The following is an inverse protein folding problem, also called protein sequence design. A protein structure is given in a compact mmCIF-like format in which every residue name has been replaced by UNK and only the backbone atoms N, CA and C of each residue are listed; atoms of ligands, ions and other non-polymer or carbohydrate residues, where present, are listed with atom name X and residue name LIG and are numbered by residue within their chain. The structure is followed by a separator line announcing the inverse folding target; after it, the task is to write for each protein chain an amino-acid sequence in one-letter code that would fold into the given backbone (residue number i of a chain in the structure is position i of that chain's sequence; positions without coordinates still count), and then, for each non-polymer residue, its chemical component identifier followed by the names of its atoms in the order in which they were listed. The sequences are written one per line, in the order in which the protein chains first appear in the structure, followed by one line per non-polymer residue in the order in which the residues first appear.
data_IF_463464501464
#
_entry.id   IF_463464501464
#
_cell.length_a   1.000
_cell.length_b   1.000
_cell.length_c   1.000
_cell.angle_alpha   90.00
_cell.angle_beta   90.00
_cell.angle_gamma   90.00
#
_symmetry.space_group_name_H-M   'P 1'
#
loop_
_entity.id
_entity.type
_entity.pdbx_description
1 polymer ?
#
# COMPACT_ATOMS: atom_id res chain seq x y z
N UNK A 1 27.48 18.71 -36.48
CA UNK A 1 27.10 19.58 -34.64
C UNK A 1 25.88 19.53 -34.51
N UNK A 2 25.17 19.48 -33.75
CA UNK A 2 24.82 20.33 -32.25
C UNK A 2 24.34 19.18 -31.59
N UNK A 3 25.47 19.81 -30.43
CA UNK A 3 24.93 18.89 -28.52
C UNK A 3 23.99 19.87 -28.46
N UNK A 4 22.89 18.91 -27.52
CA UNK A 4 21.90 19.60 -26.90
C UNK A 4 22.70 19.12 -25.28
N UNK A 5 23.03 19.80 -24.31
CA UNK A 5 23.37 19.98 -23.32
C UNK A 5 22.03 19.74 -22.38
N UNK A 6 21.30 18.70 -21.62
CA UNK A 6 20.38 18.07 -20.63
C UNK A 6 20.94 18.97 -19.23
N UNK A 7 20.64 20.01 -18.96
CA UNK A 7 20.94 20.31 -17.43
C UNK A 7 20.05 19.27 -15.97
N UNK A 8 21.00 19.05 -15.63
CA UNK A 8 20.76 18.26 -14.59
C UNK A 8 20.77 19.61 -13.30
N UNK A 9 19.61 19.51 -12.73
CA UNK A 9 19.03 20.19 -11.05
C UNK A 9 19.60 19.56 -10.17
N UNK A 10 20.58 19.81 -9.69
CA UNK A 10 21.32 19.73 -8.76
C UNK A 10 21.13 20.42 -7.35
N UNK A 11 20.19 19.60 -6.45
CA UNK A 11 19.40 20.08 -5.11
C UNK A 11 20.00 19.78 -4.45
N UNK A 12 21.01 20.50 -3.71
CA UNK A 12 21.93 20.43 -2.36
C UNK A 12 20.82 20.55 -1.50
N UNK A 13 20.98 19.73 -0.29
CA UNK A 13 20.29 19.56 0.74
C UNK A 13 21.11 19.85 2.02
N UNK A 14 21.40 21.22 2.89
CA UNK A 14 22.49 21.92 3.42
C UNK A 14 22.60 20.60 4.77
N UNK A 15 22.79 20.09 5.56
CA UNK A 15 23.10 19.80 6.94
C UNK A 15 22.73 20.63 7.79
N UNK A 16 21.54 20.53 8.49
CA UNK A 16 21.54 20.89 10.11
C UNK A 16 21.86 19.45 10.84
N UNK A 17 22.10 19.42 11.98
CA UNK A 17 22.79 18.60 12.84
C UNK A 17 21.54 19.04 13.93
N UNK A 18 20.98 17.63 14.28
CA UNK A 18 19.80 17.27 15.35
C UNK A 18 19.71 16.33 16.34
N UNK A 19 20.01 17.27 17.21
CA UNK A 19 19.90 16.60 18.68
C UNK A 19 18.55 15.50 18.92
N UNK A 20 19.26 14.14 20.24
CA UNK A 20 17.62 13.58 19.89
C UNK A 20 16.57 14.31 21.33
N UNK A 21 15.57 14.82 20.90
CA UNK A 21 14.28 15.22 21.71
C UNK A 21 13.76 13.87 22.21
N UNK A 22 13.28 13.74 23.43
CA UNK A 22 12.82 12.83 24.15
C UNK A 22 11.25 12.43 23.78
N UNK A 23 10.61 11.45 23.88
CA UNK A 23 9.49 10.51 23.76
C UNK A 23 8.34 10.92 23.93
N UNK A 24 8.04 12.23 24.33
CA UNK A 24 6.80 12.93 25.55
C UNK A 24 6.14 14.64 24.10
N UNK A 25 7.00 14.53 23.07
CA UNK A 25 6.36 15.57 22.18
C UNK A 25 6.28 15.06 20.97
N UNK A 26 5.18 14.61 20.48
CA UNK A 26 4.90 14.46 19.05
C UNK A 26 3.34 15.38 18.90
N UNK A 27 4.04 16.62 18.87
CA UNK A 27 3.57 17.58 18.50
C UNK A 27 3.72 17.24 17.18
N UNK A 28 2.16 17.46 15.99
CA UNK A 28 2.01 17.52 15.16
C UNK A 28 2.64 19.15 14.25
N UNK A 29 3.76 18.72 14.15
CA UNK A 29 4.71 19.79 13.01
C UNK A 29 3.55 20.26 12.27
N UNK A 30 2.80 20.92 11.83
CA UNK A 30 2.18 21.46 10.71
C UNK A 30 2.90 21.94 9.61
N UNK A 31 3.18 21.30 8.53
CA UNK A 31 4.53 21.52 7.42
C UNK A 31 3.79 22.60 7.11
N UNK A 32 4.67 23.64 7.19
CA UNK A 32 4.30 25.53 7.14
C UNK A 32 3.84 26.09 6.22
N UNK A 33 2.87 26.69 5.83
CA UNK A 33 1.92 26.92 4.88
C UNK A 33 0.56 25.68 4.58
N UNK A 34 0.00 25.49 5.37
CA UNK A 34 -0.75 23.81 4.97
C UNK A 34 -2.04 24.51 5.57
N UNK A 35 -3.19 24.22 4.90
CA UNK A 35 -4.56 24.88 5.37
C UNK A 35 -5.34 23.67 6.49
N UNK A 36 -5.29 24.48 7.70
CA UNK A 36 -5.19 23.45 8.88
C UNK A 36 -7.00 23.07 8.79
N UNK A 37 -7.88 23.59 7.82
CA UNK A 37 -9.28 22.72 8.05
C UNK A 37 -9.37 21.70 6.85
N UNK A 38 -8.36 21.82 6.19
CA UNK A 38 -8.44 21.15 4.85
C UNK A 38 -7.63 20.29 5.43
N UNK A 39 -6.83 19.91 6.16
CA UNK A 39 -6.14 18.88 6.55
C UNK A 39 -6.86 18.47 7.73
N UNK A 40 -7.55 18.80 8.76
CA UNK A 40 -8.47 18.32 9.66
C UNK A 40 -9.66 17.52 8.27
N UNK A 41 -10.73 18.16 7.53
CA UNK A 41 -11.65 17.75 6.81
C UNK A 41 -10.66 15.94 6.08
N UNK A 42 -9.30 16.23 5.57
CA UNK A 42 -8.65 15.06 5.39
C UNK A 42 -8.54 13.78 5.90
N UNK A 43 -8.09 14.46 7.34
CA UNK A 43 -7.88 13.61 8.35
C UNK A 43 -9.20 12.62 8.85
N UNK A 44 -10.54 13.28 8.98
CA UNK A 44 -11.52 12.66 9.44
C UNK A 44 -12.00 12.20 8.11
N UNK A 45 -11.86 11.95 7.12
CA UNK A 45 -12.92 10.75 6.09
C UNK A 45 -11.05 9.72 5.90
N UNK A 46 -10.03 9.74 5.98
CA UNK A 46 -9.11 8.97 6.64
C UNK A 46 -9.37 8.28 7.46
N UNK A 47 -9.80 8.58 8.66
CA UNK A 47 -10.31 8.25 9.69
C UNK A 47 -11.71 7.00 9.34
N UNK A 48 -12.17 7.87 8.38
CA UNK A 48 -13.66 7.23 8.07
C UNK A 48 -13.36 5.92 6.94
N UNK A 49 -12.48 5.87 6.56
CA UNK A 49 -12.14 4.89 5.48
C UNK A 49 -11.04 3.71 6.69
N UNK A 50 -11.14 4.10 7.56
CA UNK A 50 -10.40 2.52 8.47
C UNK A 50 -11.17 1.72 8.30
N UNK A 51 -13.11 1.99 8.78
CA UNK A 51 -13.74 0.78 9.25
C UNK A 51 -15.17 1.00 8.15
N UNK A 52 -15.75 0.13 8.04
CA UNK A 52 -16.95 0.23 6.90
C UNK A 52 -17.99 0.32 8.30
N UNK A 53 -17.78 -0.16 9.21
CA UNK A 53 -19.17 -0.17 9.89
C UNK A 53 -19.09 1.34 10.70
N UNK A 54 -18.29 2.22 9.50
CA UNK A 54 -18.31 3.98 10.21
C UNK A 54 -18.65 4.18 11.70
N UNK A 55 -18.39 5.17 11.97
CA UNK A 55 -18.00 6.00 13.54
C UNK A 55 -19.11 7.36 13.32
N UNK A 56 -19.52 7.33 15.12
CA UNK A 56 -20.22 8.09 15.56
C UNK A 56 -19.60 9.19 15.80
N UNK A 57 -20.12 10.66 16.20
CA UNK A 57 -19.22 12.22 16.18
C UNK A 57 -18.67 11.86 17.03
N UNK A 58 -18.73 11.13 18.56
CA UNK A 58 -17.73 10.75 19.83
C UNK A 58 -16.42 10.32 19.38
N UNK A 59 -16.69 9.65 18.63
CA UNK A 59 -15.41 8.49 18.17
C UNK A 59 -14.71 9.19 16.82
N UNK A 60 -15.47 9.67 15.97
CA UNK A 60 -14.55 10.99 15.27
C UNK A 60 -13.27 12.09 16.13
N UNK A 61 -14.59 12.49 16.97
CA UNK A 61 -13.69 13.40 18.15
C UNK A 61 -12.81 13.00 18.80
N UNK A 62 -12.55 12.07 19.25
CA UNK A 62 -11.55 11.54 20.10
C UNK A 62 -10.14 10.49 18.85
N UNK A 63 -10.42 10.09 17.83
CA UNK A 63 -9.99 9.87 16.81
C UNK A 63 -8.94 10.72 16.13
N UNK A 64 -9.40 11.48 15.98
CA UNK A 64 -8.98 13.06 14.98
C UNK A 64 -8.30 13.98 16.01
N UNK A 65 -8.22 13.78 17.42
CA UNK A 65 -7.96 14.63 18.09
C UNK A 65 -8.62 16.30 18.18
N UNK A 66 -10.10 16.11 17.54
CA UNK A 66 -10.29 17.42 17.15
C UNK A 66 -12.03 17.45 17.98
N UNK A 67 -12.49 18.77 18.05
CA UNK A 67 -13.63 19.06 19.65
C UNK A 67 -14.39 18.65 18.58
N UNK A 68 -15.53 17.93 19.37
CA UNK A 68 -17.30 17.59 18.58
C UNK A 68 -17.43 18.43 17.83
N UNK A 69 -17.47 19.81 18.18
CA UNK A 69 -17.71 21.00 17.10
C UNK A 69 -17.36 21.01 16.05
N UNK A 70 -15.73 21.07 16.18
CA UNK A 70 -15.52 21.13 14.90
C UNK A 70 -15.58 20.30 13.90
N UNK A 71 -15.34 18.99 14.73
CA UNK A 71 -16.05 17.61 13.61
C UNK A 71 -17.46 18.12 13.06
N UNK A 72 -18.17 18.53 14.18
CA UNK A 72 -19.59 18.08 13.28
C UNK A 72 -19.52 19.06 12.15
N UNK A 73 -18.79 20.10 12.13
CA UNK A 73 -18.83 21.46 11.01
C UNK A 73 -18.28 21.16 9.69
N UNK A 74 -17.05 20.24 10.10
CA UNK A 74 -16.54 19.43 9.12
C UNK A 74 -17.38 18.54 8.24
N UNK A 75 -18.02 17.67 8.70
CA UNK A 75 -18.84 16.94 8.05
C UNK A 75 -20.04 17.50 7.84
N UNK A 76 -20.33 18.32 8.33
CA UNK A 76 -21.45 19.20 7.86
C UNK A 76 -21.32 19.25 6.01
N UNK A 77 -19.89 20.15 6.37
CA UNK A 77 -19.14 20.38 5.02
C UNK A 77 -19.01 19.56 3.94
N UNK A 78 -18.51 18.37 4.74
CA UNK A 78 -18.03 17.31 3.61
C UNK A 78 -19.59 16.52 3.24
N UNK A 79 -20.81 16.72 3.91
CA UNK A 79 -21.74 16.06 3.64
C UNK A 79 -22.56 16.83 2.09
N UNK A 80 -22.62 18.06 2.73
CA UNK A 80 -23.16 18.83 1.63
C UNK A 80 -22.65 18.41 0.24
N UNK A 81 -21.22 18.31 -0.27
CA UNK A 81 -20.48 17.53 -0.99
C UNK A 81 -20.49 16.47 -1.27
N UNK A 82 -21.12 15.88 -0.88
CA UNK A 82 -21.64 13.77 -0.47
C UNK A 82 -20.18 12.97 -0.31
N UNK A 83 -19.30 13.72 0.22
CA UNK A 83 -18.03 12.74 0.80
C UNK A 83 -18.09 12.28 1.84
N UNK A 84 -18.92 12.84 2.60
CA UNK A 84 -19.52 11.79 3.43
C UNK A 84 -20.93 11.48 3.57
N UNK A 85 -21.28 10.60 4.53
CA UNK A 85 -22.79 10.40 4.82
C UNK A 85 -23.41 9.87 5.93
N UNK A 86 -24.66 10.75 6.41
CA UNK A 86 -24.93 10.10 7.67
C UNK A 86 -25.72 9.49 8.03
N UNK A 87 -25.92 7.88 8.18
CA UNK A 87 -26.58 6.83 8.34
C UNK A 87 -27.26 7.10 9.55
N UNK A 88 -28.93 7.53 9.32
CA UNK A 88 -29.82 8.12 10.78
C UNK A 88 -29.93 6.67 11.67
N UNK A 89 -30.20 5.28 11.26
CA UNK A 89 -30.63 4.37 11.96
C UNK A 89 -29.60 4.08 12.93
N UNK A 90 -28.66 3.85 12.36
CA UNK A 90 -26.80 3.58 13.83
C UNK A 90 -25.82 5.04 13.99
N UNK A 91 -26.77 5.96 13.60
CA UNK A 91 -26.14 7.13 14.13
C UNK A 91 -24.74 7.69 13.85
N UNK A 92 -24.19 6.68 12.64
CA UNK A 92 -23.20 6.50 11.95
C UNK A 92 -22.53 7.64 11.14
N UNK A 93 -21.25 7.88 10.90
CA UNK A 93 -20.88 8.77 10.00
C UNK A 93 -20.43 7.67 8.56
N UNK A 94 -20.42 7.30 7.62
CA UNK A 94 -19.72 6.88 6.56
C UNK A 94 -19.35 7.74 5.21
N UNK A 95 -18.04 6.74 4.95
CA UNK A 95 -17.35 7.60 3.66
C UNK A 95 -18.60 7.46 2.59
N UNK A 96 -18.78 8.94 1.99
CA UNK A 96 -19.96 9.41 0.57
C UNK A 96 -19.38 8.88 -0.41
N UNK A 97 -20.56 8.86 -1.65
CA UNK A 97 -20.07 8.33 -3.23
C UNK A 97 -19.32 9.56 -4.14
N UNK A 98 -19.27 10.87 -3.18
CA UNK A 98 -18.58 11.66 -3.95
C UNK A 98 -16.65 11.45 -4.05
N UNK A 99 -16.34 10.69 -2.58
CA UNK A 99 -14.88 10.59 -2.58
C UNK A 99 -14.75 9.60 -3.37
N UNK A 100 -15.75 8.18 -3.85
CA UNK A 100 -15.01 7.23 -4.52
C UNK A 100 -15.22 7.69 -5.78
N UNK A 101 -15.86 9.33 -6.23
CA UNK A 101 -15.70 9.30 -8.06
C UNK A 101 -14.37 10.10 -8.03
N UNK A 102 -14.02 10.45 -7.33
CA UNK A 102 -12.61 11.62 -7.49
C UNK A 102 -12.01 9.92 -6.85
N UNK A 103 -11.45 9.37 -5.93
CA UNK A 103 -11.06 8.55 -6.19
C UNK A 103 -10.48 7.33 -7.45
N UNK A 104 -11.38 7.24 -8.07
CA UNK A 104 -11.72 6.26 -8.88
C UNK A 104 -11.00 7.28 -10.11
N UNK A 105 -10.62 8.35 -10.20
CA UNK A 105 -9.89 9.19 -11.41
C UNK A 105 -8.69 8.53 -10.79
N UNK A 106 -7.78 8.10 -10.04
CA UNK A 106 -6.71 7.75 -9.93
C UNK A 106 -6.62 6.55 -10.15
N UNK A 107 -7.48 5.64 -10.19
CA UNK A 107 -7.19 4.16 -10.78
C UNK A 107 -7.67 4.64 -12.61
N UNK A 108 -8.15 5.36 -12.62
CA UNK A 108 -8.59 5.55 -14.01
C UNK A 108 -7.18 5.87 -15.01
N UNK A 109 -6.55 6.48 -14.35
CA UNK A 109 -5.30 7.51 -14.97
C UNK A 109 -3.99 6.17 -15.07
N UNK A 110 -4.09 4.90 -14.22
CA UNK A 110 -3.67 3.73 -14.45
C UNK A 110 -3.91 2.34 -15.69
N UNK A 111 -4.18 2.78 -16.55
CA UNK A 111 -4.75 2.24 -16.89
C UNK A 111 -5.02 0.74 -17.40
N UNK A 112 -3.91 0.06 -16.76
CA UNK A 112 -3.66 -1.32 -16.79
C UNK A 112 -4.33 -2.28 -15.66
N UNK A 113 -5.23 -1.15 -14.60
CA UNK A 113 -5.71 -2.29 -14.08
C UNK A 113 -7.21 -2.98 -13.91
N UNK A 114 -7.65 -2.44 -15.20
CA UNK A 114 -7.83 -3.15 -16.53
C UNK A 114 -7.87 -4.20 -16.93
N UNK A 115 -6.91 -4.28 -17.71
CA UNK A 115 -5.92 -5.28 -18.05
C UNK A 115 -5.54 -6.39 -17.09
N UNK A 116 -5.11 -5.61 -15.86
CA UNK A 116 -4.86 -7.00 -14.90
C UNK A 116 -5.89 -7.93 -14.57
N UNK A 117 -7.17 -7.69 -14.38
CA UNK A 117 -8.31 -8.55 -14.30
C UNK A 117 -8.75 -9.62 -14.63
N UNK A 118 -8.39 -10.01 -15.68
CA UNK A 118 -8.00 -11.74 -16.39
C UNK A 118 -6.92 -12.28 -15.95
N UNK A 119 -5.85 -11.59 -15.29
CA UNK A 119 -4.60 -12.26 -14.81
C UNK A 119 -4.85 -12.85 -13.18
N UNK A 120 -5.82 -11.41 -12.57
CA UNK A 120 -5.73 -11.96 -11.30
C UNK A 120 -6.98 -12.77 -10.95
N UNK A 121 -8.23 -12.98 -12.18
CA UNK A 121 -8.59 -14.28 -12.07
C UNK A 121 -8.13 -15.64 -11.99
N UNK A 122 -7.08 -15.43 -13.25
CA UNK A 122 -6.31 -17.17 -13.30
C UNK A 122 -5.35 -17.35 -12.35
N UNK A 123 -4.86 -16.03 -11.43
CA UNK A 123 -4.21 -16.06 -10.07
C UNK A 123 -5.21 -16.85 -9.27
N UNK A 124 -6.41 -16.09 -8.90
CA UNK A 124 -7.46 -16.99 -8.09
C UNK A 124 -7.83 -18.15 -8.34
N UNK A 125 -7.77 -18.42 -9.66
CA UNK A 125 -8.20 -20.07 -9.60
C UNK A 125 -7.17 -20.91 -9.71
N UNK A 126 -6.17 -20.70 -9.83
CA UNK A 126 -4.86 -21.49 -10.00
C UNK A 126 -4.61 -21.82 -8.12
N UNK A 127 -4.68 -20.70 -7.38
CA UNK A 127 -3.94 -20.59 -5.99
C UNK A 127 -5.00 -21.05 -5.08
N UNK A 128 -6.60 -20.38 -5.24
CA UNK A 128 -7.58 -20.89 -4.13
C UNK A 128 -7.62 -19.69 -3.23
N UNK A 129 -6.68 -18.52 -3.62
CA UNK A 129 -6.84 -17.75 -2.72
C UNK A 129 -6.77 -16.29 -3.34
N UNK A 130 -7.06 -15.05 -2.26
CA UNK A 130 -7.77 -14.14 -3.15
C UNK A 130 -6.28 -13.28 -3.94
N UNK A 131 -6.47 -13.15 -4.91
CA UNK A 131 -5.42 -12.13 -5.51
C UNK A 131 -5.45 -10.25 -5.53
N UNK A 132 -4.57 -10.06 -5.75
CA UNK A 132 -4.27 -8.59 -5.74
C UNK A 132 -3.63 -7.83 -6.66
N UNK A 133 -3.93 -6.79 -6.86
CA UNK A 133 -3.16 -5.79 -7.99
C UNK A 133 -3.01 -4.67 -7.20
N UNK A 134 -1.47 -4.30 -6.84
CA UNK A 134 -1.15 -2.89 -5.70
C UNK A 134 -0.42 -2.39 -6.81
N UNK A 135 0.20 -1.10 -6.12
CA UNK A 135 1.22 0.07 -6.77
C UNK A 135 1.63 0.78 -5.38
N UNK A 136 3.22 1.28 -6.22
CA UNK A 136 3.37 2.04 -4.91
C UNK A 136 2.71 3.65 -5.60
N UNK A 137 2.90 4.44 -4.16
CA UNK A 137 2.15 5.65 -4.02
C UNK A 137 3.21 6.58 -2.56
N UNK A 138 4.37 6.83 -2.99
CA UNK A 138 5.57 6.93 -2.31
C UNK A 138 6.35 5.79 -1.33
N UNK A 139 5.76 5.77 -0.16
CA UNK A 139 6.63 4.82 0.44
C UNK A 139 5.37 3.62 1.05
N UNK A 140 4.02 3.76 0.37
CA UNK A 140 2.97 2.79 0.30
C UNK A 140 2.75 1.64 -0.46
N UNK A 141 1.88 0.79 -0.12
CA UNK A 141 1.59 -0.21 -1.15
C UNK A 141 0.06 0.34 -1.22
N UNK A 142 -0.89 0.70 -2.00
CA UNK A 142 -2.16 0.69 -1.84
C UNK A 142 -2.56 -0.53 -3.39
N UNK A 143 -3.65 -0.80 -2.41
CA UNK A 143 -4.28 -1.78 -3.32
C UNK A 143 -5.28 -1.52 -4.37
N UNK A 144 -5.06 -1.54 -5.50
CA UNK A 144 -6.21 -1.22 -6.48
C UNK A 144 -7.49 -1.97 -7.05
N UNK A 145 -7.20 -2.97 -6.74
CA UNK A 145 -8.18 -4.15 -7.82
C UNK A 145 -7.93 -5.54 -6.77
N UNK A 146 -8.82 -6.04 -6.63
CA UNK A 146 -9.12 -7.56 -5.58
C UNK A 146 -9.84 -8.71 -6.32
N UNK A 147 -9.59 -9.65 -6.31
CA UNK A 147 -10.48 -10.83 -7.12
C UNK A 147 -10.40 -11.56 -5.64
N UNK A 148 -11.18 -11.67 -5.21
CA UNK A 148 -11.97 -12.22 -3.56
C UNK A 148 -11.91 -14.06 -3.84
N UNK A 149 -11.11 -14.84 -2.98
CA UNK A 149 -11.20 -16.47 -2.86
C UNK A 149 -13.20 -16.67 -2.55
N UNK A 150 -13.65 -18.04 -3.09
CA UNK A 150 -14.57 -18.20 -2.34
C UNK A 150 -15.05 -18.72 -1.00
N UNK A 151 -13.29 -18.34 -0.51
CA UNK A 151 -13.21 -19.16 0.64
C UNK A 151 -13.22 -17.47 1.37
N UNK A 152 -13.73 -18.01 2.69
CA UNK A 152 -14.28 -16.46 4.05
C UNK A 152 -12.89 -16.77 4.83
N UNK A 153 -12.25 -14.60 4.64
CA UNK A 153 -10.89 -14.43 4.62
C UNK A 153 -11.44 -12.98 4.82
N UNK A 154 -11.03 -12.78 6.58
CA UNK A 154 -11.69 -11.36 6.59
C UNK A 154 -9.96 -10.60 6.34
N UNK A 155 -10.06 -10.09 4.95
CA UNK A 155 -8.71 -9.53 4.86
C UNK A 155 -8.73 -8.08 5.34
N UNK A 156 -7.47 -8.25 6.02
CA UNK A 156 -7.10 -7.07 6.17
C UNK A 156 -6.94 -5.41 5.45
N UNK A 157 -6.80 -6.14 3.87
CA UNK A 157 -6.47 -4.89 3.18
C UNK A 157 -7.34 -4.76 1.83
N UNK A 158 -8.15 -3.81 2.66
CA UNK A 158 -9.42 -3.43 1.10
C UNK A 158 -8.57 -2.71 0.06
N UNK A 159 -9.78 -2.45 -1.13
CA UNK A 159 -9.14 -1.67 -2.00
C UNK A 159 -9.03 -0.54 -1.91
N UNK A 160 -8.13 0.67 -2.04
CA UNK A 160 -7.82 1.36 -1.44
C UNK A 160 -7.04 1.57 -0.42
N UNK A 161 -6.81 0.64 0.32
CA UNK A 161 -6.24 0.31 1.85
C UNK A 161 -4.98 0.92 1.73
N UNK A 162 -3.99 0.88 2.49
CA UNK A 162 -2.32 1.50 2.65
C UNK A 162 -1.51 0.18 3.27
N UNK A 163 -0.66 -0.52 2.83
CA UNK A 163 0.34 -0.95 3.98
C UNK A 163 1.59 -0.78 3.53
N UNK A 164 2.12 -1.05 4.80
CA UNK A 164 3.93 -0.37 4.60
C UNK A 164 4.58 -1.40 3.47
N UNK A 165 5.53 -0.78 2.76
CA UNK A 165 6.22 -1.89 2.38
C UNK A 165 7.28 -3.06 2.87
N UNK A 166 7.79 -2.56 4.08
CA UNK A 166 8.64 -3.43 4.53
C UNK A 166 8.29 -4.53 5.03
N UNK A 167 6.72 -4.93 5.86
CA UNK A 167 6.14 -5.94 6.34
C UNK A 167 5.38 -6.38 5.29
N UNK A 168 5.07 -6.36 4.18
CA UNK A 168 4.09 -6.59 3.21
C UNK A 168 4.62 -7.54 2.40
N UNK A 169 4.09 -8.44 1.48
CA UNK A 169 4.71 -9.65 0.25
C UNK A 169 5.01 -8.35 -0.90
N UNK A 170 3.60 -7.56 -1.03
CA UNK A 170 4.26 -6.66 -2.53
C UNK A 170 5.20 -5.63 -2.10
N UNK A 171 5.46 -5.22 -1.11
CA UNK A 171 6.13 -3.96 -0.57
C UNK A 171 8.19 -4.68 -0.80
N UNK A 172 8.05 -5.70 -0.14
CA UNK A 172 9.12 -6.70 -0.11
C UNK A 172 9.27 -6.63 -1.45
N UNK A 173 8.75 -7.44 -2.42
CA UNK A 173 8.75 -7.52 -4.17
C UNK A 173 9.19 -6.32 -4.70
N UNK A 174 8.57 -4.89 -4.30
CA UNK A 174 8.78 -4.05 -4.99
C UNK A 174 10.43 -2.98 -4.10
N UNK A 175 10.60 -3.65 -3.35
CA UNK A 175 12.12 -3.05 -2.48
C UNK A 175 13.41 -3.85 -3.22
N UNK A 176 12.44 -5.32 -3.54
CA UNK A 176 14.16 -6.44 -4.06
C UNK A 176 14.31 -5.46 -5.20
N UNK A 177 13.44 -4.76 -6.33
CA UNK A 177 14.04 -4.00 -7.39
C UNK A 177 14.67 -2.50 -6.89
N UNK A 178 14.93 -2.31 -5.86
CA UNK A 178 15.83 -1.06 -5.34
C UNK A 178 16.92 -0.86 -4.95
N UNK A 179 17.75 -0.20 -5.39
CA UNK A 179 19.00 -0.13 -4.84
C UNK A 179 19.17 -0.30 -3.13
N UNK A 180 20.22 -0.57 -2.78
CA UNK A 180 20.56 -0.70 -1.04
C UNK A 180 20.10 0.70 -0.89
N UNK A 181 20.81 1.55 -1.06
CA UNK A 181 20.69 3.34 -1.08
C UNK A 181 18.84 3.30 -0.90
N UNK A 182 18.12 3.28 -1.82
CA UNK A 182 16.93 3.77 -1.67
C UNK A 182 16.38 2.89 -1.09
N UNK A 183 16.44 1.47 -0.44
CA UNK A 183 15.80 0.22 0.50
C UNK A 183 16.11 1.43 2.05
N UNK A 184 17.41 1.59 2.29
CA UNK A 184 17.67 2.56 3.37
C UNK A 184 17.07 3.70 3.95
N UNK A 185 16.88 3.96 2.63
CA UNK A 185 16.12 5.54 2.74
C UNK A 185 14.57 5.70 2.95
N UNK A 186 13.65 4.16 2.46
CA UNK A 186 12.84 3.94 2.81
C UNK A 186 12.49 3.76 4.32
N UNK A 187 13.72 2.85 4.81
CA UNK A 187 13.65 2.26 6.16
C UNK A 187 14.12 3.51 7.37
N UNK A 188 14.85 4.51 6.66
CA UNK A 188 15.17 6.16 7.45
C UNK A 188 13.94 6.63 7.87
N UNK A 189 12.98 6.80 6.78
CA UNK A 189 11.58 7.41 6.62
C UNK A 189 10.29 6.60 7.56
N UNK A 190 10.18 5.51 7.27
CA UNK A 190 8.93 4.77 7.67
C UNK A 190 9.60 4.11 9.15
N UNK A 191 10.78 3.44 9.46
CA UNK A 191 11.25 2.99 9.87
C UNK A 191 10.77 1.17 9.82
N UNK A 192 10.80 0.14 10.81
CA UNK A 192 10.49 -1.46 10.36
C UNK A 192 9.65 -1.45 11.82
N UNK A 193 8.08 -1.22 11.26
CA UNK A 193 7.37 -1.47 12.23
C UNK A 193 7.34 -3.12 12.68
N UNK A 194 6.89 -3.30 13.98
CA UNK A 194 6.87 -4.36 14.58
C UNK A 194 5.29 -5.15 14.51
N UNK A 195 4.73 -5.57 13.70
CA UNK A 195 3.10 -5.46 13.75
C UNK A 195 2.72 -6.90 14.46
N UNK A 196 3.62 -7.86 14.18
CA UNK A 196 3.64 -9.35 14.72
C UNK A 196 4.96 -9.40 15.19
N UNK A 197 5.35 -11.12 16.21
CA UNK A 197 6.16 -11.36 16.14
C UNK A 197 7.36 -12.14 15.29
N UNK A 198 6.82 -12.04 14.29
CA UNK A 198 7.36 -12.74 13.27
C UNK A 198 7.70 -11.41 12.24
N UNK A 199 7.85 -9.94 12.35
CA UNK A 199 7.95 -8.63 11.63
C UNK A 199 9.13 -9.02 11.29
N UNK A 200 9.75 -8.73 10.18
CA UNK A 200 11.07 -8.08 9.77
C UNK A 200 11.49 -6.56 10.73
N UNK A 201 12.29 -6.43 11.44
CA UNK A 201 12.54 -5.85 12.54
C UNK A 201 14.17 -4.76 12.17
N UNK A 202 15.03 -5.82 11.88
CA UNK A 202 16.49 -4.86 11.61
C UNK A 202 16.67 -5.41 10.03
N UNK A 203 17.35 -4.12 9.95
CA UNK A 203 17.71 -4.15 8.42
C UNK A 203 19.00 -5.30 7.79
N UNK A 204 19.68 -5.79 8.57
CA UNK A 204 20.45 -6.94 7.94
C UNK A 204 19.60 -8.38 7.27
N UNK A 205 18.43 -8.33 8.02
CA UNK A 205 17.35 -9.41 7.97
C UNK A 205 16.59 -9.33 6.83
N UNK A 206 16.53 -7.78 7.02
CA UNK A 206 15.42 -7.19 5.46
C UNK A 206 16.13 -7.42 4.08
N UNK A 207 17.62 -6.81 4.12
CA UNK A 207 18.51 -7.33 2.91
C UNK A 207 18.69 -8.24 2.41
N UNK A 208 18.50 -9.64 3.89
CA UNK A 208 18.72 -10.86 3.53
C UNK A 208 17.68 -11.69 2.61
N UNK A 209 16.88 -10.89 2.99
CA UNK A 209 15.23 -11.77 2.50
C UNK A 209 15.18 -10.53 1.16
N UNK A 210 15.38 -9.67 0.98
CA UNK A 210 15.54 -8.93 -0.52
C UNK A 210 16.20 -9.70 -1.78
N UNK A 211 17.03 -10.38 -1.18
CA UNK A 211 18.20 -10.89 -1.69
C UNK A 211 17.77 -12.30 -2.08
N UNK A 212 17.00 -12.82 -1.25
CA UNK A 212 16.58 -14.31 -1.63
C UNK A 212 15.37 -13.97 -2.61
N UNK A 213 14.70 -12.64 -2.32
CA UNK A 213 13.50 -12.50 -3.38
C UNK A 213 14.18 -12.25 -4.75
N UNK A 214 14.91 -11.24 -4.73
CA UNK A 214 15.29 -11.37 -6.09
C UNK A 214 16.10 -12.50 -7.25
N UNK A 215 16.77 -13.36 -6.22
CA UNK A 215 16.55 -15.06 -6.97
C UNK A 215 15.58 -15.69 -7.03
N UNK A 216 14.86 -15.92 -6.43
CA UNK A 216 13.22 -16.60 -6.79
C UNK A 216 12.45 -15.81 -7.55
N UNK A 217 12.29 -14.86 -7.42
CA UNK A 217 11.30 -14.08 -8.35
C UNK A 217 10.37 -13.61 -7.56
N UNK A 218 9.79 -13.76 -5.92
CA UNK A 218 8.55 -14.11 -5.44
C UNK A 218 8.88 -13.39 -4.05
N UNK A 219 8.61 -12.76 -3.35
CA UNK A 219 8.08 -12.25 -2.33
C UNK A 219 6.74 -12.93 -1.28
N UNK A 220 7.62 -13.13 0.07
CA UNK A 220 6.49 -14.04 0.78
C UNK A 220 6.90 -12.93 2.25
N UNK A 221 5.74 -12.91 2.46
CA UNK A 221 5.02 -12.16 3.99
C UNK A 221 4.52 -13.24 4.84
N UNK A 222 5.52 -13.87 5.76
CA UNK A 222 5.15 -15.18 6.50
C UNK A 222 4.83 -14.80 7.31
N UNK A 223 2.98 -14.19 8.02
CA UNK A 223 2.69 -13.53 9.25
C UNK A 223 3.35 -11.93 9.62
N UNK A 224 3.66 -11.29 8.79
CA UNK A 224 4.82 -10.54 9.54
C UNK A 224 3.79 -9.44 9.45
N UNK A 225 3.20 -8.92 8.40
CA UNK A 225 1.79 -8.22 8.46
C UNK A 225 0.72 -8.47 9.97
N UNK A 226 0.05 -10.15 9.49
CA UNK A 226 -0.82 -10.40 10.19
C UNK A 226 -0.45 -11.89 10.89
N UNK A 227 -0.70 -11.77 11.75
CA UNK A 227 -0.45 -13.25 12.11
C UNK A 227 -1.73 -14.13 11.79
N UNK A 228 -1.50 -15.54 11.23
CA UNK A 228 -2.53 -16.64 10.98
C UNK A 228 -2.55 -16.04 9.01
N UNK A 229 -1.86 -15.18 8.65
CA UNK A 229 -1.88 -14.68 6.84
C UNK A 229 -0.56 -14.73 6.83
N UNK A 230 -0.85 -15.19 5.15
CA UNK A 230 0.27 -14.96 4.04
C UNK A 230 -0.12 -14.21 2.69
N UNK A 231 1.03 -13.39 2.23
CA UNK A 231 0.51 -12.76 0.92
C UNK A 231 2.57 -13.65 0.12
N UNK A 232 1.81 -13.73 -1.26
CA UNK A 232 2.90 -14.00 -1.76
C UNK A 232 2.75 -13.40 -2.96
N UNK A 233 3.96 -12.39 -3.40
CA UNK A 233 4.00 -11.19 -4.63
C UNK A 233 4.91 -11.45 -4.88
N UNK A 234 4.53 -11.24 -6.42
CA UNK A 234 5.70 -10.72 -7.74
C UNK A 234 5.64 -9.23 -8.32
N UNK A 235 6.53 -8.71 -8.56
CA UNK A 235 6.45 -7.27 -9.62
C UNK A 235 6.19 -7.78 -10.71
N UNK A 236 5.04 -6.29 -11.83
CA UNK A 236 4.78 -6.70 -12.69
C UNK A 236 5.50 -4.78 -13.42
N UNK A 237 6.63 -5.12 -14.69
CA UNK A 237 7.16 -3.66 -15.05
C UNK A 237 6.67 -3.26 -16.41
N UNK A 238 7.16 -2.47 -16.44
CA UNK A 238 7.00 -1.42 -17.71
C UNK A 238 7.75 -1.85 -18.60
N UNK A 239 7.79 -1.14 -19.97
CA UNK A 239 8.82 -0.39 -20.84
C UNK A 239 9.95 -0.36 -20.46
N UNK A 240 10.10 0.42 -19.44
CA UNK A 240 11.95 0.44 -19.08
C UNK A 240 12.41 -0.31 -17.77
N UNK A 241 11.50 -1.74 -17.85
CA UNK A 241 11.83 -2.79 -16.56
C UNK A 241 12.03 -1.85 -15.56
N UNK A 242 11.48 -1.27 -15.33
CA UNK A 242 11.07 -0.71 -14.22
C UNK A 242 9.80 -1.24 -13.28
N UNK A 243 9.50 -1.19 -11.94
CA UNK A 243 8.05 -1.78 -11.25
C UNK A 243 6.94 -0.73 -11.57
N UNK A 244 6.30 -1.62 -12.13
CA UNK A 244 4.70 -0.61 -12.64
C UNK A 244 4.07 -0.96 -11.38
N UNK A 245 4.25 -1.93 -10.73
CA UNK A 245 2.85 -2.66 -9.97
C UNK A 245 3.24 -4.23 -9.66
N UNK A 246 2.44 -4.71 -8.71
CA UNK A 246 2.95 -5.74 -8.02
C UNK A 246 1.60 -6.66 -8.28
N UNK A 247 1.34 -7.84 -8.10
CA UNK A 247 0.43 -9.07 -8.25
C UNK A 247 0.52 -9.59 -6.95
N UNK A 248 -0.12 -10.43 -6.56
CA UNK A 248 -0.37 -10.57 -5.05
C UNK A 248 -0.98 -12.02 -4.82
N UNK A 249 -1.37 -12.87 -3.65
CA UNK A 249 -2.43 -13.83 -3.22
C UNK A 249 -2.17 -13.46 -2.14
N UNK A 250 -3.29 -13.67 -1.29
CA UNK A 250 -3.33 -13.80 0.48
C UNK A 250 -4.12 -14.70 0.67
N UNK A 251 -4.00 -15.25 1.68
CA UNK A 251 -4.34 -16.57 2.22
C UNK A 251 -4.15 -16.79 3.66
N UNK A 252 -4.86 -18.17 4.45
CA UNK A 252 -4.40 -18.37 5.67
C UNK A 252 -3.56 -19.11 5.70
N UNK A 253 -2.76 -19.23 6.42
CA UNK A 253 -1.54 -20.07 6.86
C UNK A 253 -1.86 -21.63 7.01
N UNK A 254 -2.77 -21.66 7.70
CA UNK A 254 -4.35 -23.09 7.13
C UNK A 254 -4.28 -23.83 5.46
N UNK A 255 -3.81 -22.79 4.68
CA UNK A 255 -4.15 -23.32 3.31
C UNK A 255 -2.88 -22.30 2.50
N UNK A 256 -2.10 -21.88 2.61
CA UNK A 256 -1.05 -21.29 2.32
C UNK A 256 -0.02 -22.36 3.11
N UNK A 257 0.06 -23.45 3.42
CA UNK A 257 0.94 -24.29 3.88
C UNK A 257 2.24 -24.08 3.52
N UNK A 258 3.30 -24.94 4.06
CA UNK A 258 4.87 -24.38 4.00
C UNK A 258 5.08 -25.49 2.57
N UNK A 259 4.84 -26.63 2.32
CA UNK A 259 4.76 -26.91 1.27
C UNK A 259 3.96 -26.59 0.34
N UNK A 260 3.07 -25.39 0.01
CA UNK A 260 2.58 -25.07 -1.17
C UNK A 260 3.31 -24.05 -1.70
N UNK A 261 3.97 -23.33 -0.25
CA UNK A 261 4.69 -22.01 -0.82
C UNK A 261 5.56 -21.85 -2.06
N UNK A 262 6.38 -23.15 -2.58
CA UNK A 262 7.12 -22.63 -3.25
C UNK A 262 6.45 -22.89 -5.16
N UNK A 263 5.79 -23.70 -5.05
CA UNK A 263 4.39 -23.48 -5.94
C UNK A 263 3.63 -22.52 -6.08
N UNK A 264 2.69 -21.61 -5.25
CA UNK A 264 2.26 -20.65 -5.17
C UNK A 264 3.31 -19.90 -5.39
N UNK A 265 4.06 -19.78 -4.99
CA UNK A 265 5.20 -18.53 -5.48
C UNK A 265 5.66 -18.54 -6.91
N UNK A 266 5.81 -19.94 -7.65
CA UNK A 266 6.03 -19.88 -8.87
C UNK A 266 4.38 -19.75 -9.82
N UNK A 267 4.31 -20.02 -9.56
CA UNK A 267 2.83 -19.69 -9.97
C UNK A 267 2.17 -17.48 -10.00
N UNK A 268 2.56 -17.29 -8.74
CA UNK A 268 2.52 -15.43 -8.95
C UNK A 268 3.58 -14.91 -9.98
N UNK A 269 4.89 -15.36 -9.59
CA UNK A 269 6.09 -14.98 -10.46
C UNK A 269 5.40 -15.10 -12.22
N UNK A 270 4.93 -16.36 -12.14
CA UNK A 270 4.89 -16.55 -13.67
C UNK A 270 3.07 -15.19 -14.33
N UNK A 271 2.45 -15.59 -13.61
CA UNK A 271 1.41 -15.21 -13.92
C UNK A 271 2.09 -13.10 -13.42
N UNK A 272 2.60 -12.87 -12.71
CA UNK A 272 3.34 -11.46 -12.77
C UNK A 272 3.82 -11.21 -14.46
N UNK A 273 4.75 -12.09 -15.08
CA UNK A 273 5.47 -12.22 -15.90
C UNK A 273 4.36 -12.08 -17.51
N UNK A 274 3.46 -13.31 -17.36
CA UNK A 274 2.74 -12.91 -18.38
C UNK A 274 1.77 -11.24 -18.23
N UNK A 275 1.38 -10.93 -17.37
CA UNK A 275 1.08 -9.35 -17.32
C UNK A 275 1.77 -8.29 -18.15
N UNK A 276 2.93 -8.67 -16.97
CA UNK A 276 4.05 -8.01 -17.55
C UNK A 276 4.05 -7.96 -19.25
N UNK A 277 4.46 -8.84 -19.86
CA UNK A 277 4.25 -8.75 -21.46
C UNK A 277 2.59 -8.05 -21.84
N UNK A 278 2.28 -8.48 -21.33
CA UNK A 278 0.79 -8.21 -21.82
C UNK A 278 0.49 -6.58 -22.18
N UNK A 279 0.94 -6.02 -20.69
CA UNK A 279 0.97 -4.80 -20.37
C UNK A 279 2.45 -4.00 -21.34
N UNK A 280 2.95 -4.76 -22.55
CA UNK A 280 4.19 -3.93 -23.62
C UNK A 280 5.27 -3.79 -22.18
N UNK A 281 5.37 -4.03 -21.19
CA UNK A 281 6.02 -4.31 -19.97
C UNK A 281 7.74 -5.51 -20.76
N UNK A 282 8.93 -4.72 -20.10
CA UNK A 282 9.79 -6.30 -20.08
C UNK A 282 10.49 -6.57 -18.35
N UNK A 283 10.98 -7.65 -18.65
CA UNK A 283 11.35 -8.29 -17.49
C UNK A 283 13.03 -7.92 -17.55
N UNK A 284 13.81 -7.18 -16.20
CA UNK A 284 14.73 -7.21 -16.05
C UNK A 284 15.64 -8.19 -16.58
N UNK A 285 16.57 -7.79 -17.04
CA UNK A 285 17.66 -8.79 -16.92
C UNK A 285 18.49 -9.28 -15.49
N UNK A 286 18.52 -10.37 -15.11
CA UNK A 286 19.07 -11.18 -13.80
C UNK A 286 20.65 -10.34 -13.98
N UNK A 287 20.56 -9.97 -12.34
CA UNK A 287 21.77 -9.29 -11.79
C UNK A 287 22.63 -10.58 -11.74
#
# INVERSE_FOLDING_TARGET
MHKRQVAMNKNVIRRKSIEPKSAAEADHETRDGGVQSVDRALSILETLAEDDEGYRLSDLAIRTGLSTSTVHRLLATLESRRFVQFDRAESKWHVGSRAFTVGASFARRRNFSAQAIPYLRKLRDLTRETANLAVVDDEFIIVLTRMESREIMRSLTQVGGRVPMVTSGVGKAVLATYSDEDVGAVIRHHGMPRLTGKSIVRPSDLFKELEKIRQQGFALDDEEACMGLRCIAAVVYNDCAEPLAAISVSGMTSRLTDDRLPDVGQIVRDVAGELTVALGGVMPTPR
#
